data_IF_577572487800
#
_entry.id   IF_577572487800
#
_cell.length_a   1.000
_cell.length_b   1.000
_cell.length_c   1.000
_cell.angle_alpha   90.00
_cell.angle_beta   90.00
_cell.angle_gamma   90.00
#
_symmetry.space_group_name_H-M   'P 1'
#
loop_
_entity.id
_entity.type
_entity.pdbx_description
1 polymer ?
#
# COMPACT_ATOMS: atom_id res chain seq x y z
N UNK A 1 -8.39 23.15 6.75
CA UNK A 1 -8.10 22.26 5.58
C UNK A 1 -7.53 23.29 3.83
N UNK A 2 -8.48 24.50 3.91
CA UNK A 2 -8.81 24.95 2.67
C UNK A 2 -7.18 26.30 2.97
N UNK A 3 -7.75 26.73 4.29
CA UNK A 3 -7.03 28.26 4.72
C UNK A 3 -5.48 27.74 5.23
N UNK A 4 -5.39 26.57 5.70
CA UNK A 4 -3.74 25.89 6.35
C UNK A 4 -2.94 25.51 5.25
N UNK A 5 -3.42 24.73 4.04
CA UNK A 5 -2.53 24.59 3.11
C UNK A 5 -2.81 24.94 2.01
N UNK A 6 -3.31 26.50 2.11
CA UNK A 6 -3.22 27.42 0.63
C UNK A 6 -3.78 26.63 -0.44
N UNK A 7 -5.18 26.17 -0.01
CA UNK A 7 -5.41 25.66 -1.37
C UNK A 7 -6.30 26.89 -1.70
N UNK A 8 -6.97 26.66 -3.14
CA UNK A 8 -7.35 27.24 -4.81
C UNK A 8 -9.31 27.06 -3.68
N UNK A 9 -9.07 26.00 -3.82
CA UNK A 9 -10.83 24.77 -3.32
C UNK A 9 -10.42 24.03 -1.88
N UNK A 10 -11.90 23.95 -1.65
CA UNK A 10 -11.89 23.28 -0.30
C UNK A 10 -12.06 21.35 -1.23
N UNK A 11 -10.67 20.87 -0.25
CA UNK A 11 -10.23 19.65 -1.20
C UNK A 11 -11.20 18.55 -0.40
N UNK A 12 -12.41 18.32 -1.48
CA UNK A 12 -13.20 16.70 -1.07
C UNK A 12 -12.85 15.68 -1.56
N UNK A 13 -11.53 15.73 -2.10
CA UNK A 13 -10.61 14.33 -2.72
C UNK A 13 -9.25 14.70 -2.47
N UNK A 14 -8.56 13.98 -1.31
CA UNK A 14 -7.26 13.83 -0.71
C UNK A 14 -7.24 12.65 -0.97
N UNK A 15 -5.84 12.29 -1.36
CA UNK A 15 -5.15 11.12 -1.42
C UNK A 15 -3.90 11.23 -0.53
N UNK A 16 -3.46 10.19 0.16
CA UNK A 16 -2.19 10.22 0.80
C UNK A 16 -1.41 8.92 0.66
N UNK A 17 -0.17 9.35 0.67
CA UNK A 17 0.99 8.10 -0.17
C UNK A 17 1.94 7.68 0.87
N UNK A 18 2.26 6.48 1.28
CA UNK A 18 3.41 6.32 2.66
C UNK A 18 4.03 5.21 1.65
N UNK A 19 5.31 4.92 1.47
CA UNK A 19 6.41 3.86 0.86
C UNK A 19 6.54 3.71 2.64
N UNK A 20 6.51 1.99 2.51
CA UNK A 20 6.51 1.32 3.90
C UNK A 20 7.48 -0.02 3.11
N UNK A 21 8.97 0.65 3.02
CA UNK A 21 9.81 -0.59 3.00
C UNK A 21 10.13 -1.32 4.36
N UNK A 22 9.67 -2.37 3.93
CA UNK A 22 10.02 -3.74 5.52
C UNK A 22 11.49 -4.34 4.73
N UNK A 23 12.55 -4.37 4.91
CA UNK A 23 13.94 -4.87 4.80
C UNK A 23 13.82 -6.11 3.58
N UNK A 24 14.43 -5.70 2.74
CA UNK A 24 14.65 -6.74 2.13
C UNK A 24 13.61 -7.32 0.64
N UNK A 25 12.77 -7.43 0.42
CA UNK A 25 11.80 -7.55 -0.48
C UNK A 25 10.65 -6.81 -0.71
N UNK A 26 11.22 -6.48 -1.89
CA UNK A 26 9.70 -5.87 -2.95
C UNK A 26 9.42 -4.64 -2.12
N UNK A 27 9.53 -3.59 -2.60
CA UNK A 27 9.09 -2.72 -2.10
C UNK A 27 8.02 -2.03 -2.39
N UNK A 28 7.03 -1.63 -1.18
CA UNK A 28 5.25 -1.60 -1.61
C UNK A 28 4.94 -0.42 -0.94
N UNK A 29 4.29 0.10 -1.96
CA UNK A 29 3.68 1.62 -1.80
C UNK A 29 2.27 1.93 -1.35
N UNK A 30 1.44 2.52 -0.33
CA UNK A 30 0.16 2.63 -0.24
C UNK A 30 -0.32 3.66 -0.21
N UNK A 31 -1.81 3.61 -1.08
CA UNK A 31 -2.48 4.88 -1.42
C UNK A 31 -3.68 4.97 -0.88
N UNK A 32 -4.01 5.71 0.23
CA UNK A 32 -5.32 5.94 1.04
C UNK A 32 -6.10 6.51 0.03
N UNK A 33 -7.37 7.08 -0.14
CA UNK A 33 -8.01 8.15 -0.43
C UNK A 33 -9.04 8.71 0.52
N UNK A 34 -9.28 9.75 0.63
CA UNK A 34 -10.19 10.32 1.69
C UNK A 34 -11.68 11.46 0.71
N UNK A 35 -12.14 11.16 0.80
CA UNK A 35 -13.54 11.85 -0.25
C UNK A 35 -14.50 12.48 1.17
N UNK A 36 -14.40 13.93 1.09
CA UNK A 36 -14.88 14.78 1.61
C UNK A 36 -14.81 14.36 3.47
N UNK A 37 -13.76 14.14 3.73
CA UNK A 37 -12.68 14.42 4.73
C UNK A 37 -13.08 12.74 5.55
N UNK A 38 -13.65 12.10 4.39
CA UNK A 38 -14.01 10.85 4.99
C UNK A 38 -13.25 9.17 4.51
N UNK A 39 -12.66 8.12 5.10
CA UNK A 39 -11.97 7.08 4.30
C UNK A 39 -13.19 6.62 3.34
N UNK A 40 -12.29 6.52 2.07
CA UNK A 40 -13.20 5.83 0.72
C UNK A 40 -12.27 4.39 0.82
N UNK A 41 -12.58 3.77 1.79
CA UNK A 41 -11.78 2.38 1.56
C UNK A 41 -11.88 1.46 0.18
N UNK A 42 -13.04 1.90 -0.40
CA UNK A 42 -12.83 1.39 -1.78
C UNK A 42 -11.95 1.89 -3.08
N UNK A 43 -11.13 3.02 -3.14
CA UNK A 43 -10.59 4.03 -3.95
C UNK A 43 -8.82 3.49 -3.41
N UNK A 44 -8.62 2.67 -2.14
CA UNK A 44 -7.41 2.03 -1.56
C UNK A 44 -6.71 1.31 -2.39
N UNK A 45 -5.31 1.67 -2.54
CA UNK A 45 -4.39 1.21 -3.53
C UNK A 45 -3.75 0.95 -3.14
N UNK A 46 -2.33 -0.36 -3.43
CA UNK A 46 -1.29 -1.08 -3.42
C UNK A 46 -0.82 -0.56 -4.59
N UNK A 47 0.44 -0.81 -4.45
CA UNK A 47 1.65 -0.67 -5.71
C UNK A 47 2.59 -1.06 -5.64
N UNK A 48 2.63 -2.14 -6.18
CA UNK A 48 4.05 -2.88 -6.29
C UNK A 48 5.27 -2.24 -6.92
N UNK A 49 6.50 -1.81 -6.20
CA UNK A 49 7.66 -0.89 -7.01
C UNK A 49 8.03 -2.12 -8.10
N UNK A 50 7.98 -1.53 -9.52
CA UNK A 50 8.59 -2.44 -10.32
C UNK A 50 10.23 -1.98 -11.30
N UNK A 51 9.95 -0.73 -10.95
CA UNK A 51 11.40 -0.35 -11.87
C UNK A 51 12.68 0.26 -10.88
N UNK A 52 12.40 0.28 -9.90
CA UNK A 52 13.62 0.85 -8.72
C UNK A 52 14.28 -0.66 -8.03
N UNK A 53 15.74 -0.45 -8.47
CA UNK A 53 16.41 -1.65 -7.19
C UNK A 53 16.99 -1.04 -6.34
N UNK A 54 16.30 -2.00 -5.26
CA UNK A 54 17.07 -2.10 -3.65
C UNK A 54 16.50 -0.65 -3.16
N UNK A 55 16.42 -0.14 -1.70
CA UNK A 55 15.57 0.75 -1.01
C UNK A 55 16.36 2.08 -1.22
N UNK A 56 15.27 2.40 -2.41
CA UNK A 56 14.85 4.07 -3.15
C UNK A 56 13.90 4.58 -2.52
N UNK A 57 13.78 5.05 -1.57
CA UNK A 57 12.31 5.52 -1.21
C UNK A 57 11.96 6.54 -2.40
N UNK A 58 12.86 7.50 -2.57
CA UNK A 58 12.64 8.39 -3.66
C UNK A 58 12.43 8.07 -5.37
N UNK A 59 13.01 7.34 -5.53
CA UNK A 59 12.54 6.51 -6.86
C UNK A 59 11.05 5.89 -6.95
N UNK A 60 11.37 5.14 -5.81
CA UNK A 60 9.40 4.67 -5.34
C UNK A 60 8.08 5.46 -5.58
N UNK A 61 8.86 6.68 -5.03
CA UNK A 61 7.65 7.17 -4.70
C UNK A 61 7.31 8.24 -6.03
N UNK A 62 8.05 8.50 -6.35
CA UNK A 62 8.26 9.25 -8.43
C UNK A 62 7.31 8.28 -9.29
N UNK A 63 7.94 6.56 -9.05
CA UNK A 63 7.03 5.61 -9.60
C UNK A 63 5.42 5.34 -9.38
N UNK A 64 4.81 5.70 -8.14
CA UNK A 64 4.09 5.38 -7.82
C UNK A 64 3.08 6.34 -8.14
N UNK A 65 3.39 7.82 -8.15
CA UNK A 65 2.71 9.20 -8.53
C UNK A 65 2.71 9.03 -10.17
N UNK A 66 3.68 8.80 -10.64
CA UNK A 66 3.33 8.67 -12.33
C UNK A 66 2.46 8.08 -12.24
N UNK A 67 2.66 6.34 -12.01
CA UNK A 67 1.60 5.15 -12.47
C UNK A 67 0.27 5.33 -11.80
N UNK A 68 0.05 6.30 -11.27
CA UNK A 68 -0.98 6.35 -10.32
C UNK A 68 -2.06 7.63 -11.55
N UNK A 69 -1.69 8.41 -11.33
CA UNK A 69 -1.86 9.80 -11.87
C UNK A 69 -1.74 9.60 -13.46
N UNK A 70 -1.00 8.78 -14.20
CA UNK A 70 -1.00 8.60 -15.99
C UNK A 70 -2.39 8.11 -15.46
N UNK A 71 -2.60 6.93 -14.99
CA UNK A 71 -3.77 5.95 -15.08
C UNK A 71 -4.88 6.49 -14.91
N UNK A 72 -5.08 7.66 -13.78
CA UNK A 72 -5.89 8.38 -13.72
C UNK A 72 -6.60 9.08 -14.73
N UNK A 73 -5.82 10.10 -15.53
CA UNK A 73 -5.78 10.72 -16.22
C UNK A 73 -6.57 10.13 -17.52
N UNK A 74 -5.98 8.95 -17.92
CA UNK A 74 -6.70 8.19 -18.93
C UNK A 74 -7.67 7.79 -18.58
N UNK A 75 -8.64 7.36 -17.20
CA UNK A 75 -9.51 6.84 -17.04
C UNK A 75 -10.65 7.37 -16.68
N UNK A 76 -10.13 8.43 -15.47
CA UNK A 76 -10.88 9.36 -14.82
C UNK A 76 -10.53 10.46 -14.84
N UNK A 77 -10.18 11.64 -15.62
CA UNK A 77 -9.67 13.03 -15.36
C UNK A 77 -10.36 13.65 -14.82
N UNK A 78 -11.86 13.31 -14.52
CA UNK A 78 -12.62 14.58 -13.60
C UNK A 78 -11.99 14.02 -12.33
N UNK A 79 -11.67 13.03 -11.75
CA UNK A 79 -11.94 12.56 -10.35
C UNK A 79 -9.67 12.47 -9.89
N UNK A 80 -9.39 13.85 -10.51
CA UNK A 80 -7.92 14.22 -9.49
C UNK A 80 -8.34 14.77 -8.59
N UNK A 81 -7.44 14.24 -7.34
CA UNK A 81 -7.59 15.20 -5.83
C UNK A 81 -7.17 16.69 -5.95
N UNK A 82 -7.84 17.33 -5.45
CA UNK A 82 -7.19 18.33 -4.79
C UNK A 82 -6.15 18.50 -3.58
N UNK A 83 -5.63 17.69 -3.58
CA UNK A 83 -4.78 17.52 -2.11
C UNK A 83 -4.19 15.80 -2.51
N UNK A 84 -2.87 16.07 -2.55
CA UNK A 84 -1.50 14.84 -2.31
C UNK A 84 -0.68 15.44 -1.09
N UNK A 85 -0.87 14.17 -0.20
CA UNK A 85 -0.41 14.07 0.91
C UNK A 85 1.16 13.17 0.91
N UNK A 86 1.92 13.37 1.02
CA UNK A 86 3.18 12.53 0.89
C UNK A 86 3.72 12.17 2.46
N UNK A 87 3.52 10.82 3.34
CA UNK A 87 4.00 10.89 4.36
C UNK A 87 5.71 10.48 3.97
N UNK A 88 6.39 11.79 4.34
CA UNK A 88 7.83 12.34 3.79
C UNK A 88 8.33 13.42 3.91
N UNK A 89 9.61 13.54 4.18
CA UNK A 89 9.81 14.82 4.18
C UNK A 89 10.42 15.67 3.02
N UNK A 90 11.23 16.65 2.70
CA UNK A 90 11.17 17.09 1.51
C UNK A 90 12.02 16.51 0.48
N UNK A 91 12.73 15.19 0.97
CA UNK A 91 13.47 14.27 -0.36
C UNK A 91 12.47 13.40 -0.57
N UNK A 92 11.10 13.00 -0.43
CA UNK A 92 9.66 12.37 -1.02
C UNK A 92 8.92 13.32 -2.11
N UNK A 93 8.77 14.60 -0.98
CA UNK A 93 8.12 15.79 -1.71
C UNK A 93 9.01 16.11 -3.21
N UNK A 94 9.81 15.99 -2.93
CA UNK A 94 10.41 16.99 -4.04
C UNK A 94 10.52 15.59 -5.42
N UNK A 95 10.63 14.44 -4.98
CA UNK A 95 10.09 13.20 -5.92
C UNK A 95 9.05 13.15 -6.73
N UNK A 96 8.48 13.07 -5.41
CA UNK A 96 6.48 13.73 -6.10
C UNK A 96 6.27 14.80 -7.24
N UNK A 97 6.62 16.22 -6.63
CA UNK A 97 7.27 17.48 -7.61
C UNK A 97 7.73 16.57 -9.05
N UNK A 98 8.77 16.18 -9.03
CA UNK A 98 9.40 15.70 -10.15
C UNK A 98 8.03 14.93 -11.12
N UNK A 99 7.95 13.61 -10.49
CA UNK A 99 6.88 13.16 -10.88
C UNK A 99 5.37 13.90 -11.75
N UNK A 100 4.73 14.75 -10.94
CA UNK A 100 3.61 14.82 -11.23
C UNK A 100 4.14 16.14 -12.44
N UNK A 101 5.36 17.12 -12.64
CA UNK A 101 5.88 17.73 -13.26
C UNK A 101 5.69 17.15 -14.68
N UNK A 102 6.56 15.91 -15.10
CA UNK A 102 6.70 14.72 -15.85
C UNK A 102 5.57 14.63 -16.55
N UNK A 103 4.01 14.53 -15.98
CA UNK A 103 3.36 14.62 -16.82
C UNK A 103 2.16 15.29 -17.04
N UNK A 104 2.57 16.68 -16.36
CA UNK A 104 1.85 17.86 -16.78
C UNK A 104 1.03 18.34 -15.66
N UNK A 105 1.05 17.40 -14.55
CA UNK A 105 0.05 17.72 -13.17
C UNK A 105 0.79 18.59 -12.75
N UNK A 106 1.69 19.43 -12.29
CA UNK A 106 2.47 20.52 -11.37
C UNK A 106 1.26 21.54 -11.64
N UNK A 107 1.35 22.41 -10.45
CA UNK A 107 0.52 23.60 -9.98
C UNK A 107 -1.31 23.34 -10.72
N UNK A 108 -1.52 21.34 -10.96
CA UNK A 108 -2.92 21.52 -10.99
C UNK A 108 -3.25 20.38 -9.70
N UNK A 109 -2.76 20.16 -9.15
CA UNK A 109 -2.90 19.44 -7.75
C UNK A 109 -2.14 19.87 -6.31
N UNK A 110 -2.62 20.21 -5.70
CA UNK A 110 -1.44 20.58 -4.29
C UNK A 110 -1.04 19.39 -3.88
N UNK A 111 0.03 19.68 -3.34
CA UNK A 111 0.46 18.87 -2.69
C UNK A 111 1.66 19.22 -1.34
N UNK A 112 1.97 18.18 -0.29
CA UNK A 112 2.28 18.57 0.97
C UNK A 112 3.40 17.38 0.94
N UNK A 113 4.29 17.15 1.72
CA UNK A 113 4.47 15.99 2.85
C UNK A 113 4.79 16.33 4.13
N UNK A 114 4.58 15.59 4.82
CA UNK A 114 4.78 15.29 6.28
C UNK A 114 5.75 14.92 6.87
N UNK A 115 6.62 15.36 7.68
CA UNK A 115 7.86 14.71 8.39
C UNK A 115 7.00 14.14 9.72
N UNK A 116 7.44 12.70 9.85
CA UNK A 116 6.99 11.89 11.28
C UNK A 116 7.23 12.58 12.40
N UNK A 117 7.99 13.53 12.59
CA UNK A 117 8.84 13.56 13.91
C UNK A 117 8.14 15.06 15.03
N UNK A 118 7.73 15.89 13.74
CA UNK A 118 6.83 17.22 14.46
C UNK A 118 5.87 17.39 13.92
N UNK A 119 5.62 16.14 12.77
CA UNK A 119 4.28 16.70 12.12
C UNK A 119 4.49 17.77 11.14
N UNK A 120 5.55 18.42 10.44
CA UNK A 120 6.26 19.57 9.45
C UNK A 120 5.73 19.08 8.74
N UNK A 121 4.66 20.04 8.01
CA UNK A 121 4.50 20.28 6.73
C UNK A 121 5.37 20.66 5.64
N UNK A 122 5.41 20.58 5.10
CA UNK A 122 6.77 21.15 3.65
C UNK A 122 5.75 21.08 2.44
N UNK A 123 6.10 22.67 1.96
CA UNK A 123 5.46 22.44 0.46
C UNK A 123 5.92 22.39 -0.65
N UNK A 124 6.14 22.38 -1.56
CA UNK A 124 6.99 22.00 -2.94
C UNK A 124 7.86 23.60 -3.09
N UNK A 125 8.75 23.43 -2.42
CA UNK A 125 10.33 24.59 -2.87
C UNK A 125 10.46 25.48 -1.22
N UNK A 126 9.45 25.28 -0.74
CA UNK A 126 9.84 25.95 0.95
C UNK A 126 11.05 24.85 2.06
N UNK A 127 11.89 25.79 2.01
CA UNK A 127 12.96 25.48 2.68
C UNK A 127 12.24 25.08 4.22
N UNK A 128 11.72 25.97 5.19
CA UNK A 128 11.13 26.13 6.08
C UNK A 128 9.56 25.25 6.46
N UNK A 129 9.32 24.42 6.84
CA UNK A 129 7.93 23.49 7.00
C UNK A 129 7.03 24.50 7.91
N UNK A 130 6.28 24.35 7.57
CA UNK A 130 4.67 25.08 8.19
C UNK A 130 4.00 24.45 9.71
N UNK A 131 4.36 24.77 10.59
CA UNK A 131 3.79 24.09 12.06
C UNK A 131 2.38 24.26 12.13
N UNK A 132 1.20 23.79 12.24
CA UNK A 132 -0.08 23.70 12.11
C UNK A 132 -0.62 23.62 13.87
N UNK A 133 -1.37 23.90 14.26
CA UNK A 133 -1.83 24.19 15.70
C UNK A 133 -2.71 22.62 15.74
N UNK A 134 -1.89 22.10 16.72
CA UNK A 134 -1.88 20.37 17.49
C UNK A 134 -3.45 20.43 17.13
N UNK A 135 -4.49 21.13 17.62
CA UNK A 135 -5.46 21.27 18.16
C UNK A 135 -6.55 21.20 16.29
N UNK A 136 -6.20 22.43 15.61
CA UNK A 136 -6.64 22.50 14.49
C UNK A 136 -7.12 20.86 13.92
N UNK A 137 -8.65 21.18 13.26
CA UNK A 137 -9.50 19.53 12.31
C UNK A 137 -8.60 19.83 10.97
N UNK A 138 -7.71 20.70 10.62
CA UNK A 138 -6.68 20.25 9.46
C UNK A 138 -5.95 19.18 9.65
N UNK A 139 -5.25 19.57 10.66
CA UNK A 139 -4.03 18.96 11.35
C UNK A 139 -4.65 17.20 11.80
N UNK A 140 -5.71 17.28 12.21
CA UNK A 140 -6.56 16.01 12.59
C UNK A 140 -6.85 14.97 11.70
N UNK A 141 -7.30 15.51 10.77
CA UNK A 141 -7.37 15.38 9.36
C UNK A 141 -6.44 14.02 8.63
N UNK A 142 -5.12 15.24 8.23
CA UNK A 142 -3.87 14.61 7.89
C UNK A 142 -2.97 13.81 8.77
N UNK A 143 -3.30 13.66 9.90
CA UNK A 143 -2.50 12.97 10.78
C UNK A 143 -3.72 11.50 10.66
N UNK A 144 -4.80 11.49 10.79
CA UNK A 144 -5.40 10.26 10.58
C UNK A 144 -5.40 10.02 8.95
N UNK A 145 -5.06 10.82 7.76
CA UNK A 145 -4.72 10.26 6.42
C UNK A 145 -3.52 9.24 6.42
N UNK A 146 -2.51 9.96 7.37
CA UNK A 146 -1.00 9.52 7.24
C UNK A 146 -1.46 8.14 8.38
N UNK A 147 -2.30 7.99 9.11
CA UNK A 147 -1.86 6.78 9.91
C UNK A 147 -2.48 5.52 9.47
N UNK A 148 -3.51 6.11 8.67
CA UNK A 148 -4.33 5.63 7.93
C UNK A 148 -4.09 4.48 6.55
N UNK A 149 -2.74 5.49 5.88
CA UNK A 149 -1.85 4.97 4.87
C UNK A 149 -0.56 3.89 5.37
N UNK A 150 -0.47 4.13 6.47
CA UNK A 150 0.90 3.41 7.26
C UNK A 150 0.04 2.39 7.70
N UNK A 151 -1.22 2.23 8.22
CA UNK A 151 -2.01 0.83 9.00
C UNK A 151 -2.44 0.45 7.02
N UNK A 152 -2.41 0.62 6.59
CA UNK A 152 -2.84 0.00 5.20
C UNK A 152 -1.53 -0.72 4.25
N UNK A 153 -0.63 0.17 4.69
CA UNK A 153 0.47 -0.41 3.82
C UNK A 153 0.69 -1.58 4.68
N UNK A 154 1.08 -1.56 6.06
CA UNK A 154 1.69 -2.82 6.90
C UNK A 154 0.76 -4.12 7.17
N UNK A 155 -0.77 -4.03 6.43
CA UNK A 155 -2.04 -5.17 6.40
C UNK A 155 -1.61 -5.69 4.94
N UNK A 156 -0.65 -5.03 3.76
CA UNK A 156 -0.66 -5.45 2.80
C UNK A 156 0.54 -6.49 2.76
N UNK A 157 1.19 -6.08 3.97
CA UNK A 157 3.01 -6.49 3.94
C UNK A 157 2.72 -7.95 5.00
N UNK A 158 1.62 -8.09 5.86
CA UNK A 158 1.46 -8.88 6.22
C UNK A 158 0.30 -10.20 6.00
N UNK A 159 -0.33 -9.62 4.97
CA UNK A 159 -1.17 -10.73 3.62
C UNK A 159 -0.04 -11.48 2.83
N UNK A 160 1.22 -10.83 2.24
CA UNK A 160 2.14 -11.37 1.65
C UNK A 160 3.07 -12.52 2.81
N UNK A 161 3.75 -11.54 3.63
CA UNK A 161 4.39 -12.79 4.76
C UNK A 161 3.50 -14.06 4.99
N UNK A 162 2.06 -13.81 5.35
CA UNK A 162 1.17 -14.69 5.21
C UNK A 162 1.45 -15.89 4.17
N UNK A 163 1.20 -15.70 2.92
CA UNK A 163 0.60 -15.87 1.63
C UNK A 163 2.26 -17.01 1.82
N UNK A 164 3.46 -15.75 1.94
CA UNK A 164 4.88 -16.65 1.46
C UNK A 164 5.41 -17.80 1.96
N UNK A 165 4.91 -17.55 3.29
CA UNK A 165 5.40 -18.40 4.69
C UNK A 165 4.55 -19.79 4.57
N UNK A 166 3.14 -19.66 3.98
CA UNK A 166 1.94 -20.29 4.11
C UNK A 166 2.77 -21.50 2.40
N UNK A 167 3.07 -21.35 1.21
CA UNK A 167 3.40 -21.53 0.11
C UNK A 167 5.22 -22.48 0.64
N UNK A 168 5.73 -21.36 1.75
CA UNK A 168 7.17 -22.31 1.92
C UNK A 168 6.99 -23.64 2.95
N UNK A 169 5.70 -23.30 3.90
CA UNK A 169 5.30 -24.80 4.60
C UNK A 169 5.06 -25.82 3.54
N UNK A 170 4.29 -25.52 2.70
CA UNK A 170 3.22 -26.32 2.05
C UNK A 170 4.70 -27.18 0.67
N UNK A 171 5.37 -26.15 0.15
CA UNK A 171 6.28 -26.81 -0.66
C UNK A 171 7.23 -27.25 -0.47
N UNK A 172 7.59 -27.68 1.12
CA UNK A 172 8.47 -28.79 2.15
C UNK A 172 7.96 -29.87 1.79
N UNK A 173 6.64 -29.91 1.70
CA UNK A 173 6.28 -31.46 1.21
C UNK A 173 6.54 -32.50 0.06
N UNK A 174 7.01 -33.06 0.08
CA UNK A 174 7.34 -34.13 -0.79
C UNK A 174 6.33 -34.39 -1.82
N UNK A 175 6.09 -34.16 -3.03
CA UNK A 175 4.87 -34.48 -4.36
C UNK A 175 4.29 -33.46 -4.28
N UNK A 176 4.35 -32.73 -3.58
CA UNK A 176 3.20 -31.31 -3.48
C UNK A 176 3.76 -29.80 -4.01
N UNK A 177 4.02 -29.97 -5.50
CA UNK A 177 4.32 -29.25 -6.19
C UNK A 177 3.42 -27.28 -6.19
N UNK A 178 3.84 -26.35 -7.37
CA UNK A 178 2.76 -25.11 -7.05
C UNK A 178 1.84 -25.51 -7.46
N UNK A 179 1.31 -26.21 -8.70
CA UNK A 179 0.01 -26.48 -8.98
C UNK A 179 -1.22 -27.04 -7.98
N UNK A 180 -0.11 -28.18 -7.23
CA UNK A 180 -1.00 -28.50 -5.84
C UNK A 180 -1.29 -27.49 -4.36
N UNK A 181 -0.01 -26.59 -4.28
CA UNK A 181 0.02 -25.77 -3.30
C UNK A 181 -1.24 -24.56 -3.60
N UNK A 182 -1.67 -24.27 -4.82
CA UNK A 182 -2.22 -23.57 -5.37
C UNK A 182 -4.09 -24.40 -5.18
N UNK A 183 -4.07 -25.24 -5.28
CA UNK A 183 -5.19 -25.88 -5.50
C UNK A 183 -5.72 -25.92 -4.14
N UNK A 184 -4.87 -26.55 -3.16
CA UNK A 184 -5.15 -26.63 -1.81
C UNK A 184 -5.55 -25.28 -1.34
N UNK A 185 -4.43 -24.45 -1.58
CA UNK A 185 -5.02 -22.26 -1.29
C UNK A 185 -6.27 -21.85 -1.32
N UNK A 186 -6.93 -22.75 -2.89
CA UNK A 186 -8.07 -21.96 -3.16
C UNK A 186 -8.96 -22.40 -2.89
N UNK A 187 -9.00 -23.90 -2.35
CA UNK A 187 -9.91 -24.64 -1.53
C UNK A 187 -10.41 -24.26 0.15
N UNK A 188 -9.26 -24.46 0.56
CA UNK A 188 -8.83 -24.33 1.99
C UNK A 188 -8.53 -22.88 2.76
N UNK A 189 -8.46 -21.93 1.72
CA UNK A 189 -8.22 -20.46 2.38
C UNK A 189 -6.48 -20.30 3.10
N UNK A 190 -6.57 -21.35 3.86
CA UNK A 190 -5.34 -21.20 4.72
C UNK A 190 -4.90 -22.77 5.15
N UNK A 191 -3.41 -22.58 5.59
CA UNK A 191 -2.48 -23.76 5.95
C UNK A 191 -3.08 -24.29 7.08
N UNK A 192 -4.11 -23.57 8.03
CA UNK A 192 -4.43 -24.17 9.24
C UNK A 192 -5.59 -24.53 9.12
N UNK A 193 -6.74 -24.31 8.30
CA UNK A 193 -7.64 -25.27 7.85
C UNK A 193 -6.97 -26.84 6.77
N UNK A 194 -6.16 -26.41 6.37
CA UNK A 194 -5.44 -27.55 4.97
C UNK A 194 -4.98 -28.43 6.52
N UNK A 195 -4.15 -28.12 7.27
CA UNK A 195 -3.88 -28.88 8.70
C UNK A 195 -4.97 -29.64 9.31
N UNK A 196 -5.88 -28.92 9.29
CA UNK A 196 -7.63 -29.49 10.19
C UNK A 196 -7.75 -30.50 9.15
N UNK A 197 -7.87 -30.25 8.21
CA UNK A 197 -8.86 -31.09 7.07
C UNK A 197 -8.31 -32.80 6.82
N UNK A 198 -9.78 -33.44 6.60
CA UNK A 198 -9.72 -35.22 6.93
C UNK A 198 -8.89 -35.00 5.55
N UNK A 199 -8.65 -36.84 5.08
CA UNK A 199 -7.82 -36.65 4.54
C UNK A 199 -8.86 -37.23 3.04
N UNK A 200 -9.91 -36.94 3.21
CA UNK A 200 -10.96 -37.33 2.52
C UNK A 200 -11.66 -35.74 2.02
N UNK A 201 -11.44 -34.60 2.57
CA UNK A 201 -11.61 -33.49 2.21
C UNK A 201 -10.42 -33.27 1.46
N UNK A 202 -9.13 -33.36 1.63
CA UNK A 202 -7.67 -32.92 0.96
C UNK A 202 -8.01 -34.13 -0.36
N UNK A 203 -8.75 -35.13 -0.33
CA UNK A 203 -8.88 -36.10 -1.03
C UNK A 203 -9.37 -35.33 -2.36
N UNK A 204 -10.62 -34.98 -2.08
CA UNK A 204 -11.44 -34.02 -3.09
C UNK A 204 -10.61 -32.87 -4.11
N UNK A 205 -9.92 -32.81 -3.35
CA UNK A 205 -8.98 -31.44 -4.21
C UNK A 205 -7.76 -31.82 -5.16
N UNK A 206 -6.93 -32.55 -4.11
CA UNK A 206 -5.56 -32.98 -4.78
C UNK A 206 -5.45 -34.39 -4.72
N UNK A 207 -6.62 -35.42 -4.65
CA UNK A 207 -6.33 -36.73 -5.47
C UNK A 207 -6.16 -37.47 -3.60
N UNK A 208 -6.21 -38.92 -3.63
CA UNK A 208 -6.17 -39.88 -2.54
C UNK A 208 -4.48 -39.56 -1.99
N UNK A 209 -3.49 -39.99 -2.98
CA UNK A 209 -2.23 -40.56 -2.92
C UNK A 209 -1.64 -38.77 -1.82
N UNK A 210 -1.78 -37.48 -2.72
CA UNK A 210 -1.52 -36.12 -2.24
C UNK A 210 -2.47 -36.12 -0.67
N UNK A 211 -3.19 -36.32 -0.86
CA UNK A 211 -3.77 -36.45 0.61
C UNK A 211 -3.32 -36.68 1.64
N UNK A 212 -2.80 -37.96 1.48
CA UNK A 212 -2.25 -38.83 2.31
C UNK A 212 -0.64 -38.41 3.15
N UNK A 213 0.02 -37.58 1.95
CA UNK A 213 1.27 -36.85 2.14
C UNK A 213 1.23 -35.79 2.77
N UNK A 214 -0.06 -35.05 2.31
CA UNK A 214 0.01 -33.55 3.09
C UNK A 214 -0.48 -33.99 4.34
N UNK A 215 -1.30 -34.70 4.85
CA UNK A 215 -2.23 -35.02 6.02
C UNK A 215 -0.77 -35.11 7.23
N UNK A 216 -0.21 -36.44 6.86
CA UNK A 216 1.10 -36.82 7.50
C UNK A 216 2.10 -36.24 7.74
N UNK A 217 2.42 -35.15 6.97
CA UNK A 217 3.48 -34.02 7.18
C UNK A 217 2.48 -33.11 8.68
N UNK A 218 1.13 -32.79 8.28
CA UNK A 218 1.08 -31.91 10.12
C UNK A 218 0.40 -33.10 10.47
N UNK A 219 1.02 -33.90 10.63
CA UNK A 219 0.47 -35.03 12.44
C UNK A 219 1.67 -35.50 12.60
N UNK A 220 2.51 -35.45 11.77
CA UNK A 220 3.98 -35.70 12.44
C UNK A 220 4.32 -34.79 13.37
N UNK A 221 4.82 -34.86 14.91
CA UNK A 221 5.30 -33.81 15.88
C UNK A 221 6.69 -33.03 15.42
#
# INVERSE_FOLDING_TARGET
>A
IKADFRLSELPRHIECFDNSNIQGTNPVASCVVFRDAKPSKKDYRHFNIKTVVGPDDFASMKEVLTRRYTRLMQESPDDLPQLIVVDGGKGQLSSAVEALDEIGLRGKIALVGIAKRLEEIYFPGDSVPLYIDKNSESLKVVQHLRDEAHRFGITHHRDRRSKSAIVSELSKIPGVGPATEQALLSHFKSVKRISQATVDALAEVVGPAKAKVVRAHFTTP
#
